data_IF_137789047110
#
_entry.id   IF_137789047110
#
_cell.length_a   1.000
_cell.length_b   1.000
_cell.length_c   1.000
_cell.angle_alpha   90.00
_cell.angle_beta   90.00
_cell.angle_gamma   90.00
#
_symmetry.space_group_name_H-M   'P 1'
#
loop_
_entity.id
_entity.type
_entity.pdbx_description
1 polymer ?
#
# COMPACT_ATOMS: atom_id res chain seq x y z
N UNK A 1 -0.80 4.06 1.44
CA UNK A 1 -1.98 4.85 0.75
C UNK A 1 -2.30 5.16 -0.65
N UNK A 2 -1.35 6.12 -1.13
CA UNK A 2 -1.22 5.83 -2.68
C UNK A 2 -1.37 5.07 -3.57
N UNK A 3 -0.69 3.91 -3.07
CA UNK A 3 -0.32 2.69 -3.59
C UNK A 3 -1.33 1.88 -3.36
N UNK A 4 -2.66 2.26 -2.26
CA UNK A 4 -4.11 1.46 -2.13
C UNK A 4 -5.26 2.22 -2.95
N UNK A 5 -4.86 3.17 -3.24
CA UNK A 5 -5.63 4.04 -4.07
C UNK A 5 -5.57 3.68 -5.63
N UNK A 6 -4.40 3.53 -6.07
CA UNK A 6 -3.65 3.50 -7.77
C UNK A 6 -4.26 2.30 -7.94
N UNK A 7 -4.61 1.16 -7.61
CA UNK A 7 -5.46 0.19 -7.50
C UNK A 7 -7.31 -0.05 -8.12
N UNK A 8 -7.60 1.38 -7.64
CA UNK A 8 -9.19 1.45 -7.85
C UNK A 8 -9.32 3.09 -8.62
N UNK A 9 -10.00 2.66 -10.04
CA UNK A 9 -10.45 3.63 -10.08
C UNK A 9 -10.95 4.45 -10.21
N UNK A 10 -12.29 4.59 -8.80
CA UNK A 10 -13.58 5.08 -8.04
C UNK A 10 -12.54 5.83 -7.11
N UNK A 11 -11.59 5.72 -6.22
CA UNK A 11 -10.99 5.94 -5.24
C UNK A 11 -11.50 4.77 -4.22
N UNK A 12 -11.12 5.49 -3.12
CA UNK A 12 -11.82 4.83 -1.47
C UNK A 12 -11.81 5.58 -0.46
N UNK A 13 -13.39 4.86 0.50
CA UNK A 13 -13.69 5.80 1.46
C UNK A 13 -12.37 5.81 2.50
N UNK A 14 -12.70 6.43 4.10
CA UNK A 14 -11.44 7.09 4.54
C UNK A 14 -11.40 5.22 5.40
N UNK A 15 -13.47 4.84 5.99
CA UNK A 15 -13.05 3.64 6.67
C UNK A 15 -12.46 2.48 5.74
N UNK A 16 -12.46 2.26 4.72
CA UNK A 16 -12.03 1.10 3.54
C UNK A 16 -10.56 1.53 3.80
N UNK A 17 -9.68 2.66 3.53
CA UNK A 17 -8.42 2.76 3.62
C UNK A 17 -7.98 2.51 4.87
N UNK A 18 -8.73 2.69 6.74
CA UNK A 18 -8.29 2.20 7.63
C UNK A 18 -8.45 1.07 7.58
N UNK A 19 -8.91 0.25 7.20
CA UNK A 19 -9.35 -1.17 7.36
C UNK A 19 -7.71 -1.69 6.59
N UNK A 20 -7.43 -1.23 5.43
CA UNK A 20 -6.43 -1.80 4.30
C UNK A 20 -5.38 -1.69 5.08
N UNK A 21 -5.14 -0.21 5.66
CA UNK A 21 -4.00 0.34 5.87
C UNK A 21 -3.68 0.04 7.13
N UNK A 22 -4.23 -0.81 7.67
CA UNK A 22 -4.60 -1.50 9.37
C UNK A 22 -3.73 0.11 10.28
N UNK A 23 -4.70 0.83 10.08
CA UNK A 23 -4.58 2.47 10.56
C UNK A 23 -6.15 3.03 10.99
N UNK A 24 -5.98 3.68 12.12
CA UNK A 24 -7.33 4.70 12.76
C UNK A 24 -8.04 5.20 11.63
N UNK A 25 -8.93 5.57 11.69
CA UNK A 25 -9.61 6.60 11.27
C UNK A 25 -9.17 8.24 11.03
N UNK A 26 -8.75 8.33 12.18
CA UNK A 26 -8.48 9.88 12.02
C UNK A 26 -6.74 9.81 11.70
N UNK A 27 -6.08 8.88 11.70
CA UNK A 27 -4.64 8.72 10.84
C UNK A 27 -4.90 8.84 9.52
N UNK A 28 -5.60 8.19 9.15
CA UNK A 28 -6.23 8.19 7.62
C UNK A 28 -6.64 9.67 7.21
N UNK A 29 -7.37 10.59 7.72
CA UNK A 29 -7.73 11.91 8.02
C UNK A 29 -6.60 12.78 7.76
N UNK A 30 -5.37 12.25 8.96
CA UNK A 30 -4.47 13.04 8.96
C UNK A 30 -3.33 13.21 7.57
N UNK A 31 -3.19 11.66 7.49
CA UNK A 31 -2.53 11.71 6.13
C UNK A 31 -2.69 12.16 4.92
N UNK A 32 -4.45 11.91 4.44
CA UNK A 32 -5.28 12.54 3.28
C UNK A 32 -4.91 14.22 3.15
N UNK A 33 -5.13 15.07 4.69
CA UNK A 33 -4.80 16.68 4.68
C UNK A 33 -3.38 16.67 3.84
N UNK A 34 -2.10 16.20 4.45
CA UNK A 34 -0.80 16.31 3.59
C UNK A 34 -0.84 16.26 2.68
N UNK A 35 -1.38 14.76 2.09
CA UNK A 35 -1.42 14.63 0.60
C UNK A 35 -1.97 15.60 -0.12
N UNK A 36 -3.12 16.19 0.31
CA UNK A 36 -4.12 16.84 -0.28
C UNK A 36 -3.06 18.30 -0.65
N UNK A 37 -2.83 18.58 0.09
CA UNK A 37 -2.08 19.98 0.01
C UNK A 37 -0.90 19.83 -1.07
N UNK A 38 -0.59 19.02 -1.43
CA UNK A 38 0.74 18.28 -2.28
C UNK A 38 -0.17 18.20 -3.64
N UNK A 39 -1.29 18.38 -3.84
CA UNK A 39 -2.37 18.00 -5.02
C UNK A 39 -1.99 16.30 -5.44
N UNK A 40 -2.29 15.09 -4.85
CA UNK A 40 -1.59 13.99 -4.94
C UNK A 40 -2.93 12.84 -4.60
N UNK A 41 -3.95 13.86 -3.97
CA UNK A 41 -5.49 13.35 -4.03
C UNK A 41 -6.06 14.27 -4.09
N UNK A 42 -7.50 14.08 -3.66
CA UNK A 42 -8.60 14.85 -3.59
C UNK A 42 -9.49 14.25 -2.66
N UNK A 43 -10.87 14.84 -2.00
CA UNK A 43 -11.47 14.10 -0.92
C UNK A 43 -12.67 14.33 -1.38
N UNK A 44 -13.37 13.77 -1.97
CA UNK A 44 -14.55 14.17 -2.39
C UNK A 44 -15.93 13.39 -1.32
N UNK A 45 -16.86 13.58 -0.62
CA UNK A 45 -17.78 13.31 0.34
C UNK A 45 -17.00 12.31 0.85
N UNK A 46 -15.99 12.08 1.61
CA UNK A 46 -15.44 11.26 2.45
C UNK A 46 -14.49 9.77 1.56
N UNK A 47 -14.81 10.47 0.39
CA UNK A 47 -14.14 9.40 -0.58
C UNK A 47 -12.41 9.76 -1.11
N UNK A 48 -11.17 9.18 -0.99
CA UNK A 48 -10.05 9.83 -1.57
C UNK A 48 -9.87 8.75 -3.09
N UNK A 49 -9.45 10.10 -3.61
CA UNK A 49 -9.43 10.21 -5.03
C UNK A 49 -7.69 10.24 -5.17
N UNK A 50 -7.50 9.93 -5.87
CA UNK A 50 -5.77 9.81 -6.54
C UNK A 50 -5.58 10.88 -7.75
N UNK A 51 -5.02 12.03 -7.82
CA UNK A 51 -5.13 12.88 -8.88
C UNK A 51 -4.16 12.22 -9.91
N UNK A 52 -3.50 13.00 -10.96
CA UNK A 52 -2.68 12.44 -11.95
C UNK A 52 -1.27 12.12 -11.95
N UNK A 53 -0.90 13.98 -10.89
CA UNK A 53 0.25 13.77 -9.87
C UNK A 53 0.50 12.35 -8.76
N UNK A 54 -0.44 12.08 -8.36
CA UNK A 54 -0.56 11.10 -7.36
C UNK A 54 -0.13 9.70 -8.33
N UNK A 55 -0.75 9.90 -9.10
CA UNK A 55 -0.65 8.42 -10.01
C UNK A 55 0.58 8.16 -10.18
N UNK A 56 1.54 9.47 -10.97
CA UNK A 56 2.69 9.43 -11.17
C UNK A 56 3.97 9.19 -10.25
N UNK A 57 3.69 9.92 -9.57
CA UNK A 57 4.18 9.50 -8.15
C UNK A 57 4.23 8.18 -7.04
N UNK A 58 2.62 7.43 -7.37
CA UNK A 58 2.92 6.21 -6.73
C UNK A 58 3.55 5.30 -8.08
N UNK A 59 3.83 5.44 -9.27
CA UNK A 59 4.15 4.46 -10.29
C UNK A 59 5.87 4.67 -10.43
N UNK A 60 6.13 5.85 -9.42
CA UNK A 60 7.89 5.77 -9.17
C UNK A 60 8.04 5.25 -7.85
N UNK A 61 6.99 5.41 -6.92
CA UNK A 61 7.24 4.66 -5.48
C UNK A 61 6.95 2.91 -6.00
N UNK A 62 6.47 2.54 -6.86
CA UNK A 62 6.21 1.01 -6.92
C UNK A 62 7.40 0.45 -7.45
N UNK A 63 8.04 1.68 -8.97
CA UNK A 63 9.26 0.92 -9.13
C UNK A 63 10.47 0.89 -7.99
N UNK A 64 10.53 2.01 -7.35
CA UNK A 64 11.25 2.02 -6.02
C UNK A 64 11.58 0.99 -5.14
N UNK A 65 10.46 0.07 -4.92
CA UNK A 65 9.84 -0.60 -3.82
C UNK A 65 10.23 -2.20 -5.09
N UNK A 66 9.83 -2.15 -6.15
CA UNK A 66 10.05 -3.39 -7.02
C UNK A 66 12.18 -3.51 -7.10
N UNK A 67 12.71 -2.50 -6.99
CA UNK A 67 14.47 -2.06 -6.87
C UNK A 67 14.99 -2.52 -5.48
N UNK A 68 14.02 -2.03 -4.44
CA UNK A 68 14.19 -2.48 -3.09
C UNK A 68 14.28 -4.08 -3.02
N UNK A 69 13.02 -4.63 -3.16
CA UNK A 69 12.77 -6.17 -2.83
C UNK A 69 13.75 -7.04 -3.98
N UNK A 70 14.15 -6.54 -5.41
CA UNK A 70 15.24 -7.01 -5.91
C UNK A 70 16.61 -7.02 -4.89
N UNK A 71 17.01 -5.97 -5.12
CA UNK A 71 18.12 -5.98 -3.73
C UNK A 71 18.16 -6.83 -2.44
N UNK A 72 16.91 -6.77 -1.87
CA UNK A 72 17.20 -7.78 -0.98
C UNK A 72 17.24 -9.16 -0.94
N UNK A 73 16.15 -9.37 -2.15
CA UNK A 73 16.16 -10.92 -2.52
C UNK A 73 17.49 -11.33 -3.52
N UNK A 74 18.31 -10.81 -4.42
CA UNK A 74 19.32 -10.75 -4.62
C UNK A 74 20.25 -11.38 -4.07
N UNK A 75 20.18 -11.19 -2.96
CA UNK A 75 21.11 -11.64 -1.92
C UNK A 75 21.53 -13.91 -1.76
N UNK A 76 19.79 -13.91 -2.43
CA UNK A 76 19.48 -15.42 -2.45
C UNK A 76 19.15 -16.06 -3.75
N UNK A 77 19.50 -17.26 -3.86
CA UNK A 77 19.43 -18.06 -4.99
C UNK A 77 17.33 -18.17 -5.20
N UNK A 78 17.38 -18.14 -6.44
CA UNK A 78 15.31 -18.72 -6.37
C UNK A 78 14.76 -19.73 -6.01
N UNK A 79 15.88 -20.56 -5.48
CA UNK A 79 14.93 -21.85 -4.53
C UNK A 79 15.20 -21.34 -2.97
N UNK A 80 16.36 -20.82 -2.47
CA UNK A 80 16.04 -20.23 -1.39
C UNK A 80 14.96 -18.77 -1.01
N UNK A 81 14.96 -18.20 -1.77
CA UNK A 81 13.49 -17.34 -2.04
C UNK A 81 12.04 -17.85 -2.20
N UNK A 82 12.21 -19.46 -2.92
CA UNK A 82 10.79 -19.91 -2.97
C UNK A 82 10.52 -20.42 -1.23
N UNK A 83 11.70 -21.03 -0.80
CA UNK A 83 11.45 -20.93 0.63
C UNK A 83 11.11 -20.48 1.48
N UNK A 84 12.00 -18.92 1.37
CA UNK A 84 11.28 -17.71 2.14
C UNK A 84 10.28 -17.63 2.06
N UNK A 85 9.36 -17.50 0.61
CA UNK A 85 8.15 -17.03 0.81
C UNK A 85 7.08 -17.87 1.04
N UNK A 86 7.50 -19.46 1.05
CA UNK A 86 6.98 -20.58 1.41
C UNK A 86 6.55 -20.62 3.16
N UNK A 87 7.64 -20.02 3.93
CA UNK A 87 7.62 -20.21 5.30
C UNK A 87 7.13 -18.89 5.69
N UNK A 88 7.48 -17.74 5.34
CA UNK A 88 6.16 -17.03 5.52
C UNK A 88 5.01 -16.87 5.17
N UNK A 89 4.13 -17.46 4.17
CA UNK A 89 3.06 -18.15 3.80
C UNK A 89 2.42 -19.12 4.96
N UNK A 90 2.94 -19.83 5.24
CA UNK A 90 3.07 -20.64 6.24
C UNK A 90 2.51 -19.84 7.65
N UNK A 91 3.62 -19.23 8.34
CA UNK A 91 3.29 -18.31 9.35
C UNK A 91 2.05 -17.02 9.58
N UNK A 92 1.72 -16.50 7.83
CA UNK A 92 0.40 -15.63 8.00
C UNK A 92 -0.55 -16.75 8.11
N UNK A 93 -0.88 -17.61 7.63
CA UNK A 93 -1.92 -18.37 7.76
C UNK A 93 -2.29 -19.00 9.21
N UNK A 94 -1.02 -19.22 9.93
CA UNK A 94 -0.88 -19.60 11.17
C UNK A 94 -1.82 -18.63 12.01
N UNK A 95 -1.54 -17.30 11.59
CA UNK A 95 -1.88 -16.09 12.71
C UNK A 95 -2.83 -15.61 12.37
N UNK A 96 -3.74 -16.20 11.20
CA UNK A 96 -5.14 -15.63 10.75
C UNK A 96 -6.10 -16.92 11.16
N UNK A 97 -5.63 -17.92 11.46
CA UNK A 97 -6.01 -19.27 11.84
C UNK A 97 -6.54 -19.30 13.72
N UNK A 98 -5.60 -18.41 14.39
CA UNK A 98 -5.62 -17.82 15.36
C UNK A 98 -6.34 -16.50 16.29
N UNK A 99 -6.90 -16.38 14.80
CA UNK A 99 -7.65 -14.86 15.27
C UNK A 99 -9.34 -15.50 15.66
#
# INVERSE_FOLDING_TARGET
>A
MLIELNHHQHGKTFEKLAKELHVTNDKVKSLTKKLAAKDLIRVDNDTVIETEAGKDLCKKVEKHRAETDQTITGMLSKDETLGLVNVLKKMLKSSEDNK
#
